data_IF_516409299957
#
_entry.id   IF_516409299957
#
_cell.length_a   1.000
_cell.length_b   1.000
_cell.length_c   1.000
_cell.angle_alpha   90.00
_cell.angle_beta   90.00
_cell.angle_gamma   90.00
#
_symmetry.space_group_name_H-M   'P 1'
#
loop_
_entity.id
_entity.type
_entity.pdbx_description
1 polymer ?
#
# COMPACT_ATOMS: atom_id res chain seq x y z
N UNK A 1 7.37 -4.17 -11.02
CA UNK A 1 6.51 -4.53 -10.03
C UNK A 1 5.53 -3.03 -10.26
N UNK A 2 4.11 -3.73 -10.84
CA UNK A 2 3.34 -2.84 -10.94
C UNK A 2 1.69 -3.37 -9.92
N UNK A 3 1.63 -2.44 -9.30
CA UNK A 3 2.18 -0.94 -8.64
C UNK A 3 1.83 -1.30 -6.93
N UNK A 4 2.67 -0.24 -6.15
CA UNK A 4 2.25 0.00 -4.65
C UNK A 4 1.14 0.59 -4.45
N UNK A 5 0.68 1.94 -4.91
CA UNK A 5 -0.34 2.31 -4.34
C UNK A 5 -1.19 2.92 -5.88
N UNK A 6 -2.20 2.06 -5.99
CA UNK A 6 -3.05 2.53 -6.83
C UNK A 6 -4.38 2.84 -6.41
N UNK A 7 -5.35 3.44 -6.75
CA UNK A 7 -7.13 4.05 -6.44
C UNK A 7 -7.44 3.12 -7.27
N UNK A 8 -6.99 2.18 -7.77
CA UNK A 8 -7.94 1.49 -8.94
C UNK A 8 -7.28 -0.10 -8.45
N UNK A 9 -8.81 -0.73 -7.36
CA UNK A 9 -8.42 -2.32 -6.68
C UNK A 9 -7.86 -2.36 -5.61
N UNK A 10 -7.89 -1.34 -4.68
CA UNK A 10 -7.52 -1.09 -3.43
C UNK A 10 -8.07 -1.94 -2.69
N UNK A 11 -7.17 -2.62 -1.41
CA UNK A 11 -7.77 -3.50 -0.33
C UNK A 11 -9.07 -2.45 0.51
N UNK A 12 -9.69 -2.54 0.62
CA UNK A 12 -10.92 -1.50 1.51
C UNK A 12 -10.34 -1.12 2.72
N UNK A 13 -9.55 -1.81 3.56
CA UNK A 13 -9.18 -2.32 4.93
C UNK A 13 -8.05 -1.49 5.12
N UNK A 14 -7.48 -0.86 3.87
CA UNK A 14 -6.08 0.47 4.14
C UNK A 14 -6.50 1.23 4.58
N UNK A 15 -7.98 1.58 4.22
CA UNK A 15 -8.44 2.84 3.79
C UNK A 15 -9.36 2.89 5.39
N UNK A 16 -10.12 2.10 5.43
CA UNK A 16 -11.87 1.50 6.69
C UNK A 16 -11.03 1.03 7.70
N UNK A 17 -11.70 1.54 8.88
CA UNK A 17 -12.03 0.47 10.14
C UNK A 17 -12.73 -0.48 9.84
N UNK A 18 -12.71 -1.28 11.20
CA UNK A 18 -13.47 -2.82 11.23
C UNK A 18 -14.85 -2.50 11.17
N UNK A 19 -15.43 -1.15 11.37
CA UNK A 19 -17.02 -0.14 11.24
C UNK A 19 -17.30 0.41 10.25
N UNK A 20 -16.30 0.38 9.16
CA UNK A 20 -16.53 0.44 7.93
C UNK A 20 -15.99 2.28 8.10
N UNK A 21 -15.53 2.71 8.59
CA UNK A 21 -14.97 4.41 9.17
C UNK A 21 -14.10 4.59 8.41
N UNK A 22 -13.68 5.92 7.67
CA UNK A 22 -12.20 6.16 7.11
C UNK A 22 -11.61 6.20 8.31
N UNK A 23 -10.43 5.90 8.18
CA UNK A 23 -9.01 5.71 9.12
C UNK A 23 -8.55 7.27 9.28
N UNK A 24 -7.88 7.34 10.19
CA UNK A 24 -6.93 8.89 10.02
C UNK A 24 -5.78 8.52 9.53
N UNK A 25 -5.26 10.09 9.17
CA UNK A 25 -3.85 10.02 7.92
C UNK A 25 -2.73 9.70 8.91
N UNK A 26 -3.10 9.34 9.64
CA UNK A 26 -1.30 8.67 10.49
C UNK A 26 -1.13 7.20 10.27
N UNK A 27 -2.48 6.84 10.74
CA UNK A 27 -2.89 5.33 10.16
C UNK A 27 -2.66 4.90 8.92
N UNK A 28 -3.19 5.18 8.10
CA UNK A 28 -3.07 5.27 6.74
C UNK A 28 -1.81 5.54 5.95
N UNK A 29 -1.30 6.00 6.81
CA UNK A 29 0.37 6.56 6.39
C UNK A 29 1.32 4.98 7.23
N UNK A 30 1.12 4.91 8.03
CA UNK A 30 1.55 3.41 8.51
C UNK A 30 1.48 2.74 7.87
N UNK A 31 -0.06 1.91 7.23
CA UNK A 31 -0.14 0.88 6.66
C UNK A 31 0.47 1.06 5.06
N UNK A 32 0.49 2.23 4.85
CA UNK A 32 0.91 2.39 3.48
C UNK A 32 2.52 1.66 3.69
N UNK A 33 3.33 2.50 5.30
CA UNK A 33 4.64 2.39 5.18
C UNK A 33 4.95 0.57 5.28
N UNK A 34 4.23 0.09 5.93
CA UNK A 34 4.31 -1.21 6.44
C UNK A 34 3.84 -2.47 4.52
N UNK A 35 3.15 -1.96 4.61
CA UNK A 35 2.68 -2.66 2.69
C UNK A 35 3.75 -2.44 1.25
N UNK A 36 4.46 -0.99 1.66
CA UNK A 36 5.70 -1.06 0.74
C UNK A 36 6.65 -1.79 1.28
N UNK A 37 7.27 -1.95 2.60
CA UNK A 37 8.62 -2.25 3.09
C UNK A 37 8.23 -4.02 3.02
N UNK A 38 6.92 -4.81 3.69
CA UNK A 38 6.27 -5.67 3.26
C UNK A 38 6.17 -6.60 1.84
N UNK A 39 6.25 -5.82 0.70
CA UNK A 39 6.26 -6.16 -0.54
C UNK A 39 7.81 -5.75 -1.40
N UNK A 40 8.16 -4.83 -1.38
CA UNK A 40 9.16 -4.28 -1.64
C UNK A 40 10.61 -5.08 -0.63
N UNK A 41 10.39 -5.10 0.17
CA UNK A 41 11.33 -6.24 1.03
C UNK A 41 11.36 -7.51 0.81
N UNK A 42 9.69 -8.46 0.33
CA UNK A 42 9.81 -9.59 0.20
C UNK A 42 10.75 -10.00 -1.55
N UNK A 43 10.29 -9.39 -2.68
CA UNK A 43 10.80 -9.03 -3.63
C UNK A 43 12.55 -8.34 -3.85
N UNK A 44 13.12 -7.95 -2.78
CA UNK A 44 13.80 -7.37 -2.95
C UNK A 44 15.35 -8.19 -3.67
N UNK A 45 16.44 -7.18 -4.75
CA UNK A 45 16.96 -8.05 -5.76
C UNK A 45 16.27 -8.99 -7.15
N UNK A 46 15.13 -8.78 -6.66
CA UNK A 46 14.27 -9.94 -7.87
C UNK A 46 13.38 -9.07 -8.83
N UNK A 47 13.04 -7.74 -8.58
CA UNK A 47 12.54 -7.01 -9.28
C UNK A 47 13.27 -5.65 -9.82
N UNK A 48 13.44 -5.30 -10.90
CA UNK A 48 14.84 -4.18 -10.96
C UNK A 48 13.92 -2.54 -11.16
N UNK A 49 12.89 -2.83 -11.52
CA UNK A 49 11.95 -1.71 -11.53
C UNK A 49 10.42 -1.57 -10.89
N UNK A 50 9.93 -0.33 -10.02
CA UNK A 50 8.65 -0.90 -9.87
C UNK A 50 7.78 0.63 -10.12
N UNK A 51 6.72 0.78 -10.24
CA UNK A 51 5.73 1.66 -10.25
C UNK A 51 5.74 2.35 -8.77
N UNK A 52 5.88 2.67 -8.66
CA UNK A 52 5.59 3.31 -6.97
C UNK A 52 3.87 4.23 -6.55
N UNK A 53 3.57 4.57 -7.32
CA UNK A 53 2.23 5.58 -7.51
C UNK A 53 1.85 5.41 -8.80
N UNK A 54 0.44 5.12 -9.20
CA UNK A 54 0.22 4.85 -10.37
C UNK A 54 -1.21 5.66 -9.60
N UNK A 55 -1.20 6.67 -10.74
CA UNK A 55 -2.46 7.64 -10.90
C UNK A 55 -3.22 7.93 -9.31
#
# INVERSE_FOLDING_TARGET
>A
GHTLVWHNQEATWMFKDAEGKPVTRELLLQRLKDHIFAVVGRYKGKIYAWDVVNE
#
